data_IF_278460941672
#
_entry.id   IF_278460941672
#
_cell.length_a   1.000
_cell.length_b   1.000
_cell.length_c   1.000
_cell.angle_alpha   90.00
_cell.angle_beta   90.00
_cell.angle_gamma   90.00
#
_symmetry.space_group_name_H-M   'P 1'
#
loop_
_entity.id
_entity.type
_entity.pdbx_description
1 polymer ?
#
# COMPACT_ATOMS: atom_id res chain seq x y z
N UNK A 1 0.78 3.23 -29.85
CA UNK A 1 2.25 2.91 -29.83
C UNK A 1 2.55 3.77 -29.66
N UNK A 2 2.86 5.36 -29.52
CA UNK A 2 3.86 6.44 -28.95
C UNK A 2 3.30 6.52 -27.60
N UNK A 3 1.78 6.53 -27.23
CA UNK A 3 2.24 6.57 -25.61
C UNK A 3 2.68 5.94 -25.34
N UNK A 4 2.76 4.16 -25.00
CA UNK A 4 3.28 3.03 -24.57
C UNK A 4 4.52 3.40 -24.34
N UNK A 5 5.06 3.35 -25.30
CA UNK A 5 6.13 3.71 -25.35
C UNK A 5 6.93 5.16 -24.20
N UNK A 6 6.55 5.73 -23.86
CA UNK A 6 6.50 7.14 -23.36
C UNK A 6 6.43 6.18 -21.61
N UNK A 7 4.91 5.90 -21.60
CA UNK A 7 5.16 5.70 -20.42
C UNK A 7 5.76 4.32 -19.77
N UNK A 8 6.32 3.47 -20.73
CA UNK A 8 7.53 2.48 -20.73
C UNK A 8 8.79 3.11 -19.99
N UNK A 9 9.48 4.46 -20.91
CA UNK A 9 10.22 4.93 -20.92
C UNK A 9 10.27 5.77 -19.20
N UNK A 10 9.08 5.93 -19.17
CA UNK A 10 9.08 7.00 -17.56
C UNK A 10 8.91 5.97 -16.56
N UNK A 11 8.51 4.45 -16.48
CA UNK A 11 8.66 3.46 -15.65
C UNK A 11 10.05 3.19 -15.55
N UNK A 12 10.53 2.69 -16.52
CA UNK A 12 12.43 2.84 -17.02
C UNK A 12 13.00 3.90 -16.24
N UNK A 13 12.41 4.99 -16.26
CA UNK A 13 13.37 5.74 -15.51
C UNK A 13 12.87 6.36 -13.81
N UNK A 14 12.03 5.81 -13.59
CA UNK A 14 11.42 5.90 -12.52
C UNK A 14 12.49 4.33 -11.33
N UNK A 15 11.90 3.21 -12.34
CA UNK A 15 12.99 2.34 -12.04
C UNK A 15 14.43 2.26 -11.68
N UNK A 16 15.23 3.17 -12.41
CA UNK A 16 16.87 3.25 -12.56
C UNK A 16 16.54 4.24 -11.13
N UNK A 17 15.61 5.55 -10.54
CA UNK A 17 15.74 6.14 -9.50
C UNK A 17 15.29 5.69 -8.36
N UNK A 18 15.16 4.70 -8.34
CA UNK A 18 14.60 3.79 -6.96
C UNK A 18 15.83 2.67 -6.82
N UNK A 19 16.56 2.22 -7.71
CA UNK A 19 17.86 1.38 -8.26
C UNK A 19 18.37 2.58 -7.40
N UNK A 20 18.97 3.38 -7.58
CA UNK A 20 20.00 4.29 -7.42
C UNK A 20 19.69 4.66 -5.48
N UNK A 21 18.28 5.07 -4.98
CA UNK A 21 18.14 4.48 -3.97
C UNK A 21 17.48 4.24 -3.22
N UNK A 22 18.29 2.55 -3.35
CA UNK A 22 17.34 1.26 -3.09
C UNK A 22 17.67 0.99 -1.84
N UNK A 23 18.83 1.73 -1.24
CA UNK A 23 18.56 1.99 0.29
C UNK A 23 17.05 2.41 1.37
N UNK A 24 16.90 3.61 0.78
CA UNK A 24 15.54 3.86 1.07
C UNK A 24 14.34 3.58 0.53
N UNK A 25 14.24 2.94 -0.61
CA UNK A 25 13.22 2.16 -1.51
C UNK A 25 13.06 0.94 -0.15
N UNK A 26 14.14 0.28 0.24
CA UNK A 26 13.53 -0.95 1.05
C UNK A 26 13.29 -0.78 2.42
N UNK A 27 13.99 0.70 2.97
CA UNK A 27 13.46 0.96 4.04
C UNK A 27 11.66 0.81 4.06
N UNK A 28 11.64 2.50 3.33
CA UNK A 28 9.90 2.25 2.65
C UNK A 28 8.88 0.71 3.08
N UNK A 29 9.59 0.10 1.90
CA UNK A 29 8.45 -1.38 1.34
C UNK A 29 8.63 -2.60 2.79
N UNK A 30 10.15 -2.11 3.57
CA UNK A 30 10.04 -2.90 4.73
C UNK A 30 8.99 -2.22 5.81
N UNK A 31 8.95 -0.90 6.27
CA UNK A 31 8.20 -0.57 7.11
C UNK A 31 6.63 -1.06 6.59
N UNK A 32 5.96 -0.90 5.38
CA UNK A 32 4.60 -1.19 4.99
C UNK A 32 4.55 -2.55 5.25
N UNK A 33 5.62 -3.48 5.27
CA UNK A 33 5.73 -5.17 5.35
C UNK A 33 5.60 -5.07 6.86
N UNK A 34 5.98 -4.74 7.63
CA UNK A 34 6.57 -5.27 8.90
C UNK A 34 5.19 -4.53 9.71
N UNK A 35 4.51 -3.70 9.74
CA UNK A 35 3.41 -3.01 10.36
C UNK A 35 2.14 -4.33 10.60
N UNK A 36 1.66 -4.55 9.30
CA UNK A 36 0.68 -5.67 9.40
C UNK A 36 1.23 -7.00 9.80
N UNK A 37 2.34 -7.85 9.61
CA UNK A 37 3.10 -8.59 10.21
C UNK A 37 3.07 -8.48 11.70
N UNK A 38 3.70 -6.95 12.23
CA UNK A 38 3.61 -7.68 13.45
C UNK A 38 2.17 -6.96 14.25
N UNK A 39 1.25 -6.80 13.87
CA UNK A 39 0.13 -6.57 14.18
C UNK A 39 -0.59 -8.22 14.32
N UNK A 40 -0.32 -8.67 12.99
CA UNK A 40 -1.07 -10.08 12.75
C UNK A 40 -0.04 -11.33 14.17
N UNK A 41 1.44 -10.70 14.36
CA UNK A 41 1.40 -11.90 15.36
C UNK A 41 1.14 -11.43 16.84
N UNK A 42 1.03 -9.92 17.16
CA UNK A 42 0.76 -9.70 18.14
C UNK A 42 -0.99 -10.43 18.43
N UNK A 43 -1.88 -10.39 17.27
CA UNK A 43 -3.27 -10.67 17.96
C UNK A 43 -3.00 -11.94 17.88
N UNK A 44 -2.28 -13.32 17.04
CA UNK A 44 -2.37 -14.27 16.84
C UNK A 44 -1.83 -14.68 18.53
N UNK A 45 -0.55 -14.45 18.78
CA UNK A 45 -0.78 -13.98 20.50
C UNK A 45 -1.22 -13.87 21.66
N UNK A 46 -2.19 -13.00 21.28
CA UNK A 46 -3.31 -12.60 21.83
C UNK A 46 -4.27 -13.52 22.21
N UNK A 47 -4.66 -14.50 20.67
CA UNK A 47 -5.97 -15.55 20.39
C UNK A 47 -4.90 -16.49 21.55
N UNK A 48 -3.61 -16.76 21.36
CA UNK A 48 -3.61 -18.11 22.20
C UNK A 48 -3.64 -17.94 23.54
N UNK A 49 -3.26 -16.80 23.86
CA UNK A 49 -2.99 -16.83 25.19
C UNK A 49 -4.98 -16.69 25.86
N UNK A 50 -6.04 -16.10 25.08
CA UNK A 50 -7.36 -16.05 25.56
C UNK A 50 -7.42 -17.67 25.09
N UNK A 51 -7.23 -18.84 25.03
CA UNK A 51 -7.51 -19.89 24.49
C UNK A 51 -7.67 -20.79 23.11
N UNK A 52 -7.68 -20.30 22.41
CA UNK A 52 -7.40 -20.46 20.93
C UNK A 52 -7.81 -19.42 20.03
N UNK A 53 -8.75 -18.54 20.61
CA UNK A 53 -9.40 -17.60 19.83
C UNK A 53 -9.50 -15.78 20.58
N UNK A 54 -9.18 -15.04 19.50
CA UNK A 54 -9.27 -13.20 20.13
C UNK A 54 -10.59 -12.82 19.75
N UNK A 55 -11.75 -12.61 20.85
CA UNK A 55 -12.96 -12.06 20.20
C UNK A 55 -13.47 -12.69 19.12
N UNK A 56 -13.80 -14.18 19.19
CA UNK A 56 -14.09 -14.77 17.97
C UNK A 56 -13.27 -15.50 16.81
N UNK A 57 -11.70 -14.90 16.82
CA UNK A 57 -11.39 -14.90 15.54
C UNK A 57 -9.70 -16.39 15.89
N UNK A 58 -9.91 -17.05 15.82
CA UNK A 58 -8.96 -17.91 15.41
C UNK A 58 -7.63 -17.10 15.25
N UNK A 59 -6.33 -17.93 15.15
CA UNK A 59 -5.58 -17.78 14.32
C UNK A 59 -4.98 -17.53 13.09
N UNK A 60 -5.63 -18.69 12.64
CA UNK A 60 -6.26 -18.76 10.92
C UNK A 60 -6.71 -17.87 10.63
N UNK A 61 -7.90 -17.47 10.74
CA UNK A 61 -8.59 -16.22 10.45
C UNK A 61 -8.23 -15.06 10.74
N UNK A 62 -7.28 -14.74 11.65
CA UNK A 62 -6.37 -13.32 12.27
C UNK A 62 -4.91 -13.82 10.75
N UNK A 63 -4.60 -14.70 10.49
CA UNK A 63 -3.61 -14.94 9.42
C UNK A 63 -4.35 -14.61 8.50
N UNK A 64 -5.31 -14.67 7.56
CA UNK A 64 -6.02 -14.44 6.48
C UNK A 64 -6.23 -13.29 6.53
N UNK A 65 -6.74 -12.60 7.62
CA UNK A 65 -7.32 -11.29 7.50
C UNK A 65 -6.22 -9.95 7.16
N UNK A 66 -5.03 -10.26 7.87
CA UNK A 66 -3.59 -9.28 8.14
C UNK A 66 -2.88 -9.77 6.74
N UNK A 67 -2.81 -10.82 6.17
CA UNK A 67 -2.30 -11.50 5.08
C UNK A 67 -3.17 -10.60 3.61
N UNK A 68 -4.94 -10.68 3.92
CA UNK A 68 -5.27 -9.49 3.09
C UNK A 68 -5.52 -8.22 3.32
N UNK A 69 -4.93 -7.97 4.17
CA UNK A 69 -4.69 -6.40 4.80
C UNK A 69 -3.28 -6.17 4.07
N UNK A 70 -2.32 -6.72 4.03
CA UNK A 70 -1.28 -6.46 3.40
C UNK A 70 -1.28 -6.19 2.01
N UNK A 71 -1.84 -6.81 1.18
CA UNK A 71 -2.03 -6.97 -0.09
C UNK A 71 -3.52 -5.54 -0.27
N UNK A 72 -4.11 -5.55 0.08
CA UNK A 72 -4.88 -4.42 -0.16
C UNK A 72 -3.88 -2.95 0.06
N UNK A 73 -3.14 -3.24 1.37
CA UNK A 73 -2.52 -1.74 1.66
C UNK A 73 -1.44 -1.24 0.70
N UNK A 74 -0.83 -2.63 0.28
CA UNK A 74 0.39 -2.10 -1.11
C UNK A 74 -0.54 -1.85 -2.02
N UNK A 75 -1.41 -2.42 -2.72
CA UNK A 75 -2.55 -1.48 -3.37
C UNK A 75 -2.96 -0.49 -3.57
N UNK A 76 -3.54 0.19 -2.42
CA UNK A 76 -3.91 1.30 -2.10
C UNK A 76 -3.56 2.85 -1.96
N UNK A 77 -2.03 2.03 -1.30
CA UNK A 77 -1.04 3.23 -0.80
C UNK A 77 -0.67 3.94 -1.96
N UNK A 78 -0.39 5.30 -1.70
CA UNK A 78 0.15 6.45 -2.93
C UNK A 78 0.57 7.40 -2.33
N UNK A 79 1.85 7.92 -2.55
CA UNK A 79 2.87 9.05 -1.74
C UNK A 79 1.93 10.33 -3.02
N UNK A 80 1.47 10.44 -3.54
CA UNK A 80 1.38 11.15 -4.24
C UNK A 80 1.22 12.69 -3.49
N UNK A 81 -0.15 11.90 -2.82
CA UNK A 81 -0.63 13.48 -2.06
C UNK A 81 0.21 14.26 -0.79
N UNK A 82 1.36 13.60 -0.91
CA UNK A 82 2.64 15.02 0.34
C UNK A 82 3.07 15.02 -0.65
N UNK A 83 3.51 14.40 -2.12
CA UNK A 83 4.38 14.85 -3.01
C UNK A 83 3.28 15.99 -3.91
N UNK A 84 2.66 15.89 -4.41
CA UNK A 84 1.57 17.40 -4.82
C UNK A 84 1.55 18.62 -3.65
N UNK A 85 1.34 18.24 -1.95
CA UNK A 85 1.79 19.26 -0.88
C UNK A 85 3.08 19.58 -1.20
N UNK A 86 3.96 18.99 -1.33
CA UNK A 86 5.46 19.67 -1.41
C UNK A 86 5.85 20.61 -2.90
N UNK A 87 5.03 20.27 -3.70
CA UNK A 87 5.08 20.49 -5.04
C UNK A 87 4.64 22.10 -5.16
N UNK A 88 3.25 22.49 -4.86
CA UNK A 88 2.49 23.70 -4.80
C UNK A 88 3.26 24.39 -3.75
N UNK A 89 4.26 23.57 -2.10
CA UNK A 89 4.81 24.92 -1.49
C UNK A 89 5.79 25.26 -2.31
N UNK A 90 6.74 24.61 -2.60
CA UNK A 90 7.94 24.60 -3.44
C UNK A 90 7.77 25.59 -4.52
N UNK A 91 6.62 25.71 -5.34
CA UNK A 91 6.51 26.77 -6.55
C UNK A 91 6.78 25.50 -7.92
N UNK A 92 7.04 24.50 -7.65
CA UNK A 92 7.36 23.67 -8.69
C UNK A 92 6.31 22.97 -9.49
N UNK A 93 5.46 22.93 -8.95
CA UNK A 93 4.04 22.60 -9.46
C UNK A 93 3.64 23.59 -11.14
N UNK A 94 4.14 25.31 -10.89
CA UNK A 94 4.29 26.19 -11.86
C UNK A 94 4.86 25.33 -12.74
N UNK A 95 5.77 25.39 -12.94
CA UNK A 95 6.88 24.98 -13.83
C UNK A 95 6.87 23.73 -14.64
N UNK A 96 5.79 22.59 -13.88
CA UNK A 96 5.07 21.18 -14.45
C UNK A 96 4.19 21.42 -15.26
N UNK A 97 3.20 22.79 -14.84
CA UNK A 97 2.11 22.56 -15.58
C UNK A 97 2.56 23.37 -17.51
N UNK A 98 3.41 23.80 -17.66
CA UNK A 98 3.84 24.44 -18.78
C UNK A 98 4.51 23.40 -19.82
N UNK A 99 4.67 21.92 -19.11
CA UNK A 99 4.98 20.97 -19.98
C UNK A 99 3.00 20.28 -21.00
N UNK A 100 3.46 20.01 -21.88
CA UNK A 100 2.25 19.44 -22.64
C UNK A 100 1.86 18.42 -22.09
N UNK A 101 2.37 17.31 -21.49
CA UNK A 101 2.06 16.58 -20.91
C UNK A 101 1.17 16.35 -19.03
N UNK A 102 0.28 16.59 -18.91
CA UNK A 102 0.28 16.73 -17.49
C UNK A 102 0.61 15.79 -16.28
N UNK A 103 1.30 16.58 -15.16
CA UNK A 103 1.70 15.74 -14.50
C UNK A 103 1.59 14.20 -13.99
N UNK A 104 0.62 13.99 -13.58
CA UNK A 104 -0.25 12.92 -13.14
C UNK A 104 0.46 11.32 -14.01
N UNK A 105 0.48 12.03 -15.11
CA UNK A 105 0.95 10.52 -15.84
C UNK A 105 2.44 10.18 -15.19
N UNK A 106 2.89 11.09 -15.11
CA UNK A 106 4.42 10.64 -14.19
C UNK A 106 4.30 10.22 -12.84
N UNK A 107 3.32 10.96 -12.20
CA UNK A 107 2.79 10.37 -10.55
C UNK A 107 2.17 8.82 -10.66
N UNK A 108 1.56 8.50 -11.66
CA UNK A 108 0.31 7.10 -12.02
C UNK A 108 2.03 6.14 -12.28
N UNK A 109 2.72 6.56 -13.39
CA UNK A 109 3.77 5.62 -13.71
C UNK A 109 5.01 5.27 -12.23
N UNK A 110 5.47 6.74 -11.73
CA UNK A 110 5.95 6.52 -10.37
C UNK A 110 5.39 5.62 -9.48
N UNK A 111 4.02 5.57 -9.00
CA UNK A 111 3.16 4.87 -8.17
C UNK A 111 3.21 3.45 -9.00
N UNK A 112 3.04 3.19 -9.87
CA UNK A 112 3.20 1.38 -10.14
C UNK A 112 4.62 1.17 -10.66
N UNK A 113 5.32 1.86 -11.05
CA UNK A 113 6.66 1.50 -10.85
C UNK A 113 7.28 0.85 -9.07
N UNK A 114 6.72 1.96 -8.82
CA UNK A 114 7.08 1.30 -7.05
C UNK A 114 6.22 0.33 -6.48
N UNK A 115 4.92 -0.38 -6.92
CA UNK A 115 4.26 -1.13 -6.71
C UNK A 115 4.70 -2.43 -7.19
N UNK A 116 4.95 -2.42 -8.51
CA UNK A 116 5.96 -4.05 -8.88
C UNK A 116 7.50 -3.86 -8.33
N UNK A 117 8.17 -2.84 -8.19
CA UNK A 117 9.17 -3.08 -7.39
C UNK A 117 8.96 -3.64 -6.27
N UNK A 118 7.80 -3.33 -5.26
CA UNK A 118 7.37 -3.94 -4.54
C UNK A 118 6.75 -5.14 -4.11
N UNK A 119 6.82 -5.89 -5.54
CA UNK A 119 6.43 -7.34 -5.78
C UNK A 119 7.35 -8.06 -5.51
N UNK A 120 8.85 -7.60 -5.71
CA UNK A 120 9.60 -8.95 -5.24
C UNK A 120 9.66 -9.07 -3.91
N UNK A 121 9.12 -7.71 -3.02
CA UNK A 121 9.68 -8.64 -1.52
C UNK A 121 8.27 -8.89 -0.85
N UNK A 122 7.46 -8.28 -1.15
CA UNK A 122 5.68 -8.56 -1.08
C UNK A 122 5.54 -10.18 -1.48
N UNK A 123 5.51 -10.70 -2.61
CA UNK A 123 5.17 -11.94 -2.75
C UNK A 123 6.13 -13.10 -1.95
N UNK A 124 7.16 -12.63 -1.87
CA UNK A 124 7.98 -14.01 -1.06
C UNK A 124 7.49 -13.88 0.18
N UNK A 125 7.17 -12.64 0.76
CA UNK A 125 6.79 -12.58 2.54
C UNK A 125 5.62 -13.17 2.48
N UNK A 126 4.49 -13.13 1.34
CA UNK A 126 2.97 -13.34 1.38
C UNK A 126 3.14 -15.00 1.57
N UNK A 127 3.76 -15.13 0.35
CA UNK A 127 3.85 -17.42 0.60
C UNK A 127 4.58 -17.36 1.95
N UNK A 128 5.86 -16.73 1.80
CA UNK A 128 6.27 -17.36 3.03
C UNK A 128 5.26 -17.37 4.46
N UNK A 129 4.89 -16.36 4.97
CA UNK A 129 3.83 -16.28 5.57
C UNK A 129 2.31 -17.19 5.55
N UNK A 130 2.13 -17.09 4.56
CA UNK A 130 1.05 -18.05 4.29
C UNK A 130 1.84 -20.04 4.40
N UNK A 131 2.51 -20.14 3.94
CA UNK A 131 3.06 -21.59 4.31
C UNK A 131 3.22 -21.52 6.28
N UNK A 132 3.72 -20.99 6.35
CA UNK A 132 4.12 -21.05 7.96
C UNK A 132 3.00 -20.98 8.88
N UNK A 133 2.31 -19.98 8.49
CA UNK A 133 0.81 -19.64 9.73
C UNK A 133 -0.28 -19.88 9.19
N UNK A 134 -0.24 -20.68 8.26
CA UNK A 134 -1.68 -21.59 7.78
C UNK A 134 -3.01 -20.92 7.84
N UNK A 135 -3.22 -19.71 7.06
CA UNK A 135 -4.17 -18.51 6.79
C UNK A 135 -5.32 -19.31 7.17
N UNK A 136 -6.54 -19.32 7.47
CA UNK A 136 -8.31 -19.87 7.41
C UNK A 136 -8.87 -18.36 6.35
N UNK A 137 -8.89 -18.97 5.20
CA UNK A 137 -9.31 -18.13 4.47
C UNK A 137 -11.11 -18.09 4.33
N UNK A 138 -11.70 -17.37 4.45
CA UNK A 138 -13.19 -17.75 4.28
C UNK A 138 -13.31 -16.73 3.35
N UNK A 139 -14.17 -16.91 1.90
CA UNK A 139 -13.81 -16.55 0.78
C UNK A 139 -15.42 -16.54 0.54
N UNK A 140 -16.07 -15.49 0.78
CA UNK A 140 -17.63 -15.26 0.32
C UNK A 140 -17.91 -14.49 -1.08
N UNK A 141 -18.42 -14.95 -2.36
CA UNK A 141 -18.46 -14.39 -3.12
C UNK A 141 -18.79 -12.56 -3.34
N UNK A 142 -20.03 -12.77 -1.84
CA UNK A 142 -20.60 -10.78 -2.10
C UNK A 142 -19.67 -9.89 -1.34
N UNK A 143 -18.94 -10.73 -0.38
CA UNK A 143 -17.48 -10.00 -0.11
C UNK A 143 -16.74 -9.27 -0.52
N UNK A 144 -16.42 -9.45 -1.89
CA UNK A 144 -15.67 -8.99 -3.13
C UNK A 144 -16.45 -7.90 -3.57
N UNK A 145 -18.20 -8.12 -3.73
CA UNK A 145 -18.96 -6.95 -4.21
C UNK A 145 -19.01 -5.73 -2.71
N UNK A 146 -18.96 -6.18 -2.01
CA UNK A 146 -19.05 -5.44 -0.31
C UNK A 146 -17.75 -4.22 -0.13
N UNK A 147 -16.30 -5.18 -0.77
CA UNK A 147 -15.39 -4.55 -0.51
C UNK A 147 -15.37 -3.39 -1.74
N UNK A 148 -15.72 -3.03 -2.62
CA UNK A 148 -15.87 -1.86 -3.25
C UNK A 148 -16.47 -0.10 -3.06
N UNK A 149 -17.47 -0.75 -2.37
CA UNK A 149 -18.14 0.56 -1.30
C UNK A 149 -17.12 0.87 -0.24
N UNK A 150 -16.40 -0.20 0.25
CA UNK A 150 -15.33 0.07 1.35
C UNK A 150 -14.43 1.01 0.95
N UNK A 151 -13.51 0.53 0.40
CA UNK A 151 -12.53 1.56 -0.78
C UNK A 151 -12.96 2.96 -0.53
N UNK A 152 -14.00 2.75 -1.14
CA UNK A 152 -14.58 4.98 -1.08
C UNK A 152 -15.03 5.06 -0.20
N UNK A 153 -15.52 4.59 1.13
CA UNK A 153 -15.73 5.06 2.69
C UNK A 153 -14.45 5.31 3.08
N UNK A 154 -13.50 4.46 3.24
CA UNK A 154 -11.73 4.63 3.90
C UNK A 154 -11.54 6.32 2.97
N UNK A 155 -11.63 6.39 2.20
CA UNK A 155 -10.98 7.92 1.19
C UNK A 155 -12.09 9.11 1.53
N UNK A 156 -13.45 8.64 2.39
CA UNK A 156 -13.93 9.90 2.92
C UNK A 156 -13.47 10.37 4.41
N UNK A 157 -13.41 9.29 5.31
CA UNK A 157 -13.13 9.33 6.54
C UNK A 157 -11.40 9.76 6.62
N UNK A 158 -10.60 9.42 5.77
CA UNK A 158 -9.52 9.92 5.51
C UNK A 158 -9.14 11.88 5.28
N UNK A 159 -10.25 12.38 4.48
CA UNK A 159 -10.58 13.93 4.37
C UNK A 159 -11.40 14.79 5.40
N UNK A 160 -11.26 13.98 6.70
CA UNK A 160 -11.64 15.27 7.58
C UNK A 160 -10.92 15.97 8.36
N UNK A 161 -11.84 17.69 8.61
CA UNK A 161 -10.14 18.20 8.92
C UNK A 161 -10.07 18.02 10.10
N UNK A 162 -8.30 17.68 10.26
CA UNK A 162 -7.97 17.33 11.34
C UNK A 162 -7.99 18.75 12.59
N UNK A 163 -8.87 18.13 13.47
CA UNK A 163 -8.80 18.99 14.76
C UNK A 163 -8.14 19.43 15.28
N UNK A 164 -7.06 20.40 14.28
CA UNK A 164 -5.83 21.19 15.19
C UNK A 164 -6.75 21.54 16.26
N UNK A 165 -5.71 22.07 17.63
CA UNK A 165 -5.59 22.36 19.14
C UNK A 165 -6.63 23.19 19.02
N UNK A 166 -8.10 23.03 19.61
CA UNK A 166 -8.42 24.00 20.64
C UNK A 166 -8.73 23.62 21.99
N UNK A 167 -7.39 23.64 23.05
CA UNK A 167 -7.24 23.77 23.88
C UNK A 167 -6.46 24.36 24.39
#
# INVERSE_FOLDING_TARGET
MRLFRIYLLSALLHLKEHLIYRASVLIWLFSMLLEPVVFMMVWRAVALAEGGSAGGYTQGTLTAYYLALMVVNHLTFTWIMHEYAYRIREGVLAGQLLYPLHPIHRDVTMNATYKLLGLVLFIPAFLLLSVFLKPEFQFEPWQVLAFLPTLEGVWKSGIGPEKEGRE
#
